data_IF_533763971488
#
_entry.id   IF_533763971488
#
_cell.length_a   1.000
_cell.length_b   1.000
_cell.length_c   1.000
_cell.angle_alpha   90.00
_cell.angle_beta   90.00
_cell.angle_gamma   90.00
#
_symmetry.space_group_name_H-M   'P 1'
#
loop_
_entity.id
_entity.type
_entity.pdbx_description
1 polymer ?
#
# COMPACT_ATOMS: atom_id res chain seq x y z
N UNK A 1 -7.75 -21.99 70.07
CA UNK A 1 -8.46 -21.10 68.50
C UNK A 1 -7.34 -21.22 68.22
N UNK A 2 -7.81 -22.01 66.56
CA UNK A 2 -7.16 -21.49 66.01
C UNK A 2 -7.65 -20.89 64.64
N UNK A 3 -6.86 -19.78 64.41
CA UNK A 3 -7.57 -18.59 62.98
C UNK A 3 -6.94 -18.94 62.02
N UNK A 4 -7.79 -19.60 60.84
CA UNK A 4 -7.06 -20.35 59.32
C UNK A 4 -7.56 -19.06 58.81
N UNK A 5 -6.66 -18.28 57.91
CA UNK A 5 -6.56 -17.02 57.10
C UNK A 5 -6.92 -17.78 55.97
N UNK A 6 -8.02 -18.12 55.41
CA UNK A 6 -7.80 -18.16 53.83
C UNK A 6 -7.57 -16.72 52.88
N UNK A 7 -6.50 -16.94 52.31
CA UNK A 7 -5.69 -16.52 51.57
C UNK A 7 -6.80 -16.28 50.44
N UNK A 8 -7.94 -15.94 49.44
CA UNK A 8 -8.45 -15.69 48.83
C UNK A 8 -7.15 -15.18 47.12
N UNK A 9 -6.71 -15.77 46.42
CA UNK A 9 -6.31 -15.10 45.40
C UNK A 9 -7.07 -14.82 44.40
N UNK A 10 -7.45 -14.01 44.51
CA UNK A 10 -8.48 -12.98 43.00
C UNK A 10 -6.98 -13.21 42.18
N UNK A 11 -7.06 -13.91 41.36
CA UNK A 11 -6.90 -14.22 39.52
C UNK A 11 -7.68 -13.31 39.08
N UNK A 12 -6.75 -12.16 38.72
CA UNK A 12 -7.66 -11.30 37.77
C UNK A 12 -7.09 -11.70 36.40
N UNK A 13 -8.07 -12.21 35.83
CA UNK A 13 -8.03 -12.62 34.53
C UNK A 13 -7.79 -11.22 33.63
N UNK A 14 -7.01 -10.69 33.60
CA UNK A 14 -6.78 -9.52 32.14
C UNK A 14 -7.12 -9.96 30.98
N UNK A 15 -8.11 -9.89 30.92
CA UNK A 15 -8.73 -10.81 29.46
C UNK A 15 -7.88 -9.49 28.43
N UNK A 16 -6.74 -9.86 28.09
CA UNK A 16 -6.05 -9.02 27.59
C UNK A 16 -7.36 -8.70 25.74
N UNK A 17 -7.66 -7.32 25.36
CA UNK A 17 -9.26 -7.16 24.78
C UNK A 17 -8.46 -8.07 22.92
N UNK A 18 -8.77 -8.78 22.76
CA UNK A 18 -8.57 -9.42 21.68
C UNK A 18 -8.08 -8.32 20.50
N UNK A 19 -6.96 -8.26 19.91
CA UNK A 19 -6.83 -7.35 18.79
C UNK A 19 -7.48 -7.49 17.62
N UNK A 20 -8.59 -6.87 17.10
CA UNK A 20 -9.43 -7.02 16.25
C UNK A 20 -10.17 -5.62 15.59
N UNK A 21 -9.75 -6.03 13.72
CA UNK A 21 -9.88 -5.08 13.01
C UNK A 21 -11.65 -4.83 12.75
N UNK A 22 -12.12 -3.31 13.21
CA UNK A 22 -13.02 -3.72 12.60
C UNK A 22 -13.03 -2.73 11.53
N UNK A 23 -12.92 -3.80 10.37
CA UNK A 23 -12.71 -3.42 8.70
C UNK A 23 -14.71 -3.06 8.61
N UNK A 24 -15.06 -1.60 8.05
CA UNK A 24 -16.41 -1.19 7.34
C UNK A 24 -16.23 -1.07 6.36
N UNK A 25 -16.80 -1.98 5.26
CA UNK A 25 -16.73 -1.96 3.38
C UNK A 25 -17.63 -0.84 3.11
N UNK A 26 -17.69 0.02 2.18
CA UNK A 26 -18.54 0.81 1.86
C UNK A 26 -18.21 0.56 0.16
N UNK A 27 -19.73 0.88 -0.15
CA UNK A 27 -19.83 0.57 -1.65
C UNK A 27 -19.34 1.59 -1.91
N UNK A 28 -18.74 1.80 -3.05
CA UNK A 28 -18.26 2.81 -3.91
C UNK A 28 -18.60 3.56 -5.28
N UNK A 29 -19.18 2.23 -5.68
CA UNK A 29 -19.87 1.82 -7.36
C UNK A 29 -20.59 0.76 -7.07
N UNK A 30 -21.40 0.59 -8.65
CA UNK A 30 -22.69 -0.45 -8.53
C UNK A 30 -21.14 -1.93 -8.78
N UNK A 31 -21.13 -2.52 -7.20
CA UNK A 31 -20.48 -4.05 -7.21
C UNK A 31 -18.90 -3.45 -6.58
N UNK A 32 -18.84 -2.31 -6.41
CA UNK A 32 -17.37 -1.57 -6.52
C UNK A 32 -17.29 -1.51 -4.81
N UNK A 33 -16.45 -2.26 -4.18
CA UNK A 33 -16.61 -1.86 -2.30
C UNK A 33 -15.07 -0.98 -1.89
N UNK A 34 -14.62 -0.70 -1.30
CA UNK A 34 -13.54 0.15 -0.67
C UNK A 34 -13.73 -0.33 1.45
N UNK A 35 -12.55 -0.96 1.26
CA UNK A 35 -11.89 -0.64 2.87
C UNK A 35 -10.85 0.63 2.80
N UNK A 36 -11.24 1.43 3.40
CA UNK A 36 -10.31 2.65 3.58
C UNK A 36 -9.22 2.66 4.72
N UNK A 37 -8.04 2.50 4.67
CA UNK A 37 -7.17 2.92 5.36
C UNK A 37 -6.54 4.09 5.83
N UNK A 38 -6.30 4.34 6.87
CA UNK A 38 -5.54 5.29 7.68
C UNK A 38 -4.12 6.15 6.88
N UNK A 39 -4.23 7.28 6.83
CA UNK A 39 -2.94 8.05 5.94
C UNK A 39 -1.98 8.26 7.21
N UNK A 40 -2.35 7.73 8.07
CA UNK A 40 -0.98 7.24 9.15
C UNK A 40 -0.17 6.65 8.93
N UNK A 41 1.62 6.48 9.60
CA UNK A 41 2.42 5.25 9.94
C UNK A 41 1.48 4.16 10.06
N UNK A 42 2.48 3.05 9.79
CA UNK A 42 2.48 2.18 10.87
C UNK A 42 2.84 2.00 12.32
N UNK A 43 1.63 1.62 12.76
CA UNK A 43 1.65 1.67 14.39
C UNK A 43 0.83 0.66 15.22
N UNK A 44 1.55 0.64 16.56
CA UNK A 44 0.88 -0.61 17.61
C UNK A 44 -0.70 -0.32 17.70
N UNK A 45 -1.49 0.84 17.56
CA UNK A 45 -2.67 0.88 17.18
C UNK A 45 -3.70 1.12 16.70
N UNK A 46 -2.97 1.51 15.38
CA UNK A 46 -4.32 0.94 14.34
C UNK A 46 -3.45 -0.40 13.32
N UNK A 47 -2.57 -1.18 14.02
CA UNK A 47 -1.93 -2.33 13.22
C UNK A 47 -1.64 -2.52 12.10
N UNK A 48 -1.45 -1.24 11.26
CA UNK A 48 -0.94 -1.18 9.87
C UNK A 48 -1.77 -1.23 8.81
N UNK A 49 -3.28 -0.70 9.09
CA UNK A 49 -4.15 -0.47 8.60
C UNK A 49 -4.07 1.01 8.04
N UNK A 50 -3.57 1.07 6.70
CA UNK A 50 -2.97 2.57 6.25
C UNK A 50 -3.29 2.07 5.00
N UNK A 51 -3.48 0.83 4.32
CA UNK A 51 -3.72 0.51 2.88
C UNK A 51 -4.96 1.09 2.42
N UNK A 52 -5.81 1.22 1.61
CA UNK A 52 -6.97 0.90 0.84
C UNK A 52 -7.49 -0.34 0.25
N UNK A 53 -8.05 -1.31 0.62
CA UNK A 53 -8.22 -2.97 0.12
C UNK A 53 -9.53 -2.12 -0.74
N UNK A 54 -9.64 -3.01 -1.94
CA UNK A 54 -10.47 -3.45 -2.91
C UNK A 54 -11.62 -4.53 -2.62
N UNK A 55 -12.29 -4.56 -3.08
CA UNK A 55 -13.18 -5.76 -4.10
C UNK A 55 -14.49 -4.98 -4.91
N UNK A 56 -14.45 -6.08 -5.91
CA UNK A 56 -15.41 -6.15 -7.00
C UNK A 56 -16.46 -7.33 -6.67
N UNK A 57 -17.18 -6.99 -7.31
CA UNK A 57 -18.67 -7.89 -7.47
C UNK A 57 -18.46 -8.73 -8.57
N UNK A 58 -18.16 -10.19 -8.84
CA UNK A 58 -18.62 -10.29 -9.81
C UNK A 58 -19.62 -11.53 -10.31
N UNK A 59 -19.73 -12.02 -10.99
CA UNK A 59 -21.11 -13.47 -11.14
C UNK A 59 -20.23 -14.52 -10.87
N UNK A 60 -19.26 -15.12 -10.51
CA UNK A 60 -18.35 -15.81 -10.27
C UNK A 60 -18.07 -15.93 -8.94
N UNK A 61 -18.29 -14.62 -7.82
CA UNK A 61 -18.01 -14.36 -6.93
C UNK A 61 -17.16 -12.85 -6.47
N UNK A 62 -16.42 -12.84 -5.42
CA UNK A 62 -15.78 -11.53 -5.11
C UNK A 62 -14.22 -11.74 -5.90
N UNK A 63 -13.61 -10.58 -6.33
CA UNK A 63 -12.60 -10.32 -6.69
C UNK A 63 -11.64 -9.15 -5.84
N UNK A 64 -10.63 -9.64 -5.05
CA UNK A 64 -9.81 -8.48 -3.89
C UNK A 64 -8.76 -7.71 -4.70
N UNK A 65 -8.44 -6.67 -4.44
CA UNK A 65 -7.47 -5.74 -4.61
C UNK A 65 -6.76 -5.33 -3.47
N UNK A 66 -5.20 -6.48 -3.51
CA UNK A 66 -4.71 -6.72 -2.00
C UNK A 66 -5.42 -7.01 -0.67
N UNK A 67 -4.56 -7.50 0.02
CA UNK A 67 -5.45 -8.17 1.15
C UNK A 67 -4.67 -7.41 2.59
N UNK A 68 -3.99 -6.44 2.80
CA UNK A 68 -3.79 -5.76 3.99
C UNK A 68 -2.42 -6.44 4.41
N UNK A 69 -2.13 -5.75 6.07
CA UNK A 69 -0.69 -5.76 6.59
C UNK A 69 -0.58 -7.38 7.29
N UNK A 70 -1.91 -8.17 7.24
CA UNK A 70 -1.71 -9.36 7.84
C UNK A 70 -2.62 -10.25 8.12
N UNK A 71 -2.13 -11.69 8.39
CA UNK A 71 -3.03 -12.66 8.25
C UNK A 71 -4.42 -12.48 9.07
N UNK A 72 -4.31 -11.49 10.21
CA UNK A 72 -5.62 -11.05 11.21
C UNK A 72 -6.03 -10.42 10.58
N UNK A 73 -5.39 -9.28 9.66
CA UNK A 73 -6.74 -8.24 8.73
C UNK A 73 -6.92 -9.31 7.79
N UNK A 74 -6.25 -9.74 7.14
CA UNK A 74 -6.69 -10.63 5.73
C UNK A 74 -8.19 -11.21 6.28
N UNK A 75 -8.38 -11.76 7.58
CA UNK A 75 -9.04 -12.70 7.91
C UNK A 75 -10.76 -11.72 8.19
N UNK A 76 -10.21 -10.44 8.79
CA UNK A 76 -11.31 -9.81 8.94
C UNK A 76 -11.94 -9.42 7.99
N UNK A 77 -11.24 -8.94 7.11
CA UNK A 77 -11.30 -8.81 5.68
C UNK A 77 -12.36 -9.69 4.74
N UNK A 78 -11.63 -10.99 4.47
CA UNK A 78 -12.83 -12.21 4.54
C UNK A 78 -13.88 -11.71 5.15
N UNK A 79 -14.05 -12.00 6.20
CA UNK A 79 -15.22 -11.96 6.89
C UNK A 79 -16.57 -10.83 6.65
N UNK A 80 -15.77 -9.96 6.42
CA UNK A 80 -16.25 -8.19 6.30
C UNK A 80 -16.62 -8.32 4.89
N UNK A 81 -16.59 -8.79 3.54
CA UNK A 81 -16.66 -9.21 2.31
C UNK A 81 -17.81 -9.65 2.29
N UNK A 82 -18.01 -11.40 2.70
CA UNK A 82 -18.85 -12.24 3.22
C UNK A 82 -20.36 -11.41 3.64
N UNK A 83 -20.34 -10.48 4.58
CA UNK A 83 -21.02 -10.37 5.05
C UNK A 83 -22.03 -9.01 4.37
N UNK A 84 -21.15 -8.20 3.26
CA UNK A 84 -21.44 -7.11 2.69
C UNK A 84 -21.87 -7.62 1.24
N UNK A 85 -21.45 -8.53 0.80
CA UNK A 85 -21.96 -9.24 -0.51
C UNK A 85 -22.86 -10.69 -0.37
N UNK A 86 -22.16 -11.79 0.86
CA UNK A 86 -22.63 -13.09 0.51
C UNK A 86 -22.58 -13.87 -0.47
N UNK A 87 -21.08 -13.54 -1.03
CA UNK A 87 -20.31 -14.04 -2.07
C UNK A 87 -18.81 -14.37 -1.94
N UNK A 88 -18.65 -15.94 -1.93
CA UNK A 88 -16.98 -16.18 -1.93
C UNK A 88 -16.28 -15.35 -2.79
N UNK A 89 -14.52 -15.22 -2.21
CA UNK A 89 -13.84 -14.71 -2.59
C UNK A 89 -13.24 -15.80 -3.58
N UNK A 90 -13.21 -15.33 -5.02
CA UNK A 90 -12.32 -16.11 -5.79
C UNK A 90 -11.27 -15.99 -6.65
N UNK A 91 -10.57 -14.93 -6.25
CA UNK A 91 -9.44 -14.31 -6.75
C UNK A 91 -8.98 -13.26 -5.98
N UNK A 92 -7.74 -12.81 -5.86
CA UNK A 92 -7.04 -11.55 -5.04
C UNK A 92 -6.16 -11.39 -6.68
N UNK A 93 -6.04 -9.84 -6.95
CA UNK A 93 -5.11 -9.43 -7.45
C UNK A 93 -4.12 -8.69 -6.87
N UNK A 94 -3.11 -8.99 -6.81
CA UNK A 94 -1.80 -8.03 -6.07
C UNK A 94 -1.64 -6.62 -6.97
N UNK A 95 -1.63 -5.37 -6.38
CA UNK A 95 -1.34 -4.10 -6.91
C UNK A 95 0.70 -4.25 -6.87
N UNK A 96 1.31 -4.77 -5.71
CA UNK A 96 2.63 -4.44 -5.58
C UNK A 96 3.27 -6.04 -4.62
N UNK A 97 4.48 -5.60 -4.18
CA UNK A 97 4.74 -6.38 -2.77
C UNK A 97 4.85 -5.97 -2.00
N UNK A 98 4.80 -4.84 -1.31
CA UNK A 98 4.65 -4.31 0.03
C UNK A 98 3.95 -4.78 1.18
N UNK A 99 4.06 -4.99 2.67
CA UNK A 99 4.03 -5.43 3.45
C UNK A 99 2.63 -5.21 4.19
N UNK A 100 1.73 -3.82 3.58
CA UNK A 100 0.56 -3.46 3.82
C UNK A 100 -0.63 -4.51 2.40
N UNK A 101 -0.05 -4.29 1.77
CA UNK A 101 -0.85 -5.10 0.93
C UNK A 101 -1.11 -6.72 0.23
N UNK A 102 0.19 -6.93 0.82
CA UNK A 102 0.64 -8.58 0.77
C UNK A 102 -0.05 -9.37 1.80
N UNK A 103 0.31 -9.34 3.10
CA UNK A 103 0.40 -10.01 4.18
C UNK A 103 -0.49 -10.88 4.51
N UNK A 104 -1.59 -10.31 4.18
CA UNK A 104 -3.22 -10.95 4.55
C UNK A 104 -3.59 -12.03 3.20
N UNK A 105 -2.69 -12.30 2.38
CA UNK A 105 -2.81 -13.66 1.50
C UNK A 105 -3.25 -14.78 2.19
N UNK A 106 -2.20 -14.92 3.04
CA UNK A 106 -2.39 -16.60 3.60
C UNK A 106 -4.01 -16.26 4.30
N UNK A 107 -4.63 -15.77 4.55
CA UNK A 107 -6.13 -15.65 5.18
C UNK A 107 -7.18 -16.29 4.49
N UNK A 108 -6.95 -16.27 2.28
CA UNK A 108 -7.51 -16.44 1.65
C UNK A 108 -7.01 -17.75 0.60
N UNK A 109 -6.73 -19.17 1.68
CA UNK A 109 -6.11 -20.24 1.73
C UNK A 109 -7.59 -21.08 0.70
N UNK A 110 -6.35 -21.10 -0.50
CA UNK A 110 -7.48 -22.12 -1.29
C UNK A 110 -7.58 -21.33 -2.66
N UNK A 111 -8.06 -19.85 -2.70
CA UNK A 111 -7.54 -18.64 -3.80
C UNK A 111 -6.99 -17.94 -4.34
N UNK A 112 -7.29 -18.02 -5.61
CA UNK A 112 -6.21 -17.90 -6.80
C UNK A 112 -5.59 -16.63 -6.07
N UNK A 113 -4.01 -16.59 -6.25
CA UNK A 113 -3.44 -15.20 -5.78
C UNK A 113 -3.04 -14.60 -6.64
N UNK A 114 -3.39 -13.82 -7.70
CA UNK A 114 -2.68 -12.93 -9.38
C UNK A 114 -1.29 -11.86 -9.22
N UNK A 115 -0.53 -11.83 -9.49
CA UNK A 115 0.19 -10.53 -9.77
C UNK A 115 0.99 -10.26 -10.74
N UNK A 116 1.80 -9.14 -11.14
CA UNK A 116 3.24 -9.26 -12.21
C UNK A 116 3.99 -10.43 -11.67
N UNK A 117 4.69 -10.64 -12.88
CA UNK A 117 6.06 -11.70 -12.27
C UNK A 117 7.04 -10.92 -11.38
N UNK A 118 7.36 -9.35 -11.67
CA UNK A 118 7.75 -8.91 -10.82
C UNK A 118 7.85 -8.97 -9.78
N UNK A 119 6.43 -8.61 -9.07
CA UNK A 119 5.71 -8.55 -7.58
C UNK A 119 5.77 -9.97 -7.33
N UNK A 120 5.73 -10.59 -7.75
CA UNK A 120 6.21 -12.54 -7.18
C UNK A 120 7.56 -12.66 -6.38
N UNK A 121 7.97 -12.33 -7.66
CA UNK A 121 9.85 -12.08 -7.43
C UNK A 121 10.16 -11.23 -5.92
N UNK A 122 9.70 -10.35 -6.52
CA UNK A 122 9.96 -8.97 -5.45
C UNK A 122 9.54 -9.44 -3.90
N UNK A 123 8.24 -10.24 -3.66
CA UNK A 123 8.06 -10.33 -2.25
C UNK A 123 8.65 -11.94 -2.15
N UNK A 124 8.85 -12.98 -3.04
CA UNK A 124 9.59 -13.91 -2.69
C UNK A 124 11.04 -13.68 -2.27
N UNK A 125 11.79 -12.72 -2.54
CA UNK A 125 13.15 -11.82 -2.12
C UNK A 125 12.82 -11.23 -0.73
N UNK A 126 11.73 -10.82 -0.63
CA UNK A 126 12.01 -9.60 0.52
C UNK A 126 11.02 -9.65 1.70
N UNK A 127 9.84 -10.71 1.28
CA UNK A 127 8.68 -10.82 2.01
C UNK A 127 8.81 -11.37 3.41
N UNK A 128 10.00 -12.10 4.05
CA UNK A 128 10.34 -12.43 5.35
C UNK A 128 10.50 -10.72 6.48
N UNK A 129 11.64 -10.77 5.28
CA UNK A 129 12.09 -9.36 6.18
C UNK A 129 11.32 -8.40 6.25
N UNK A 130 10.57 -8.08 5.33
CA UNK A 130 9.43 -7.19 5.41
C UNK A 130 8.22 -7.20 6.66
N UNK A 131 7.73 -8.89 6.75
CA UNK A 131 7.13 -9.39 7.82
C UNK A 131 7.83 -9.32 9.05
N UNK A 132 8.60 -9.87 9.22
CA UNK A 132 9.77 -9.15 10.41
C UNK A 132 9.75 -7.63 11.04
N UNK A 133 9.77 -6.82 10.09
CA UNK A 133 10.10 -5.52 10.03
C UNK A 133 8.50 -4.77 10.48
N UNK A 134 7.37 -5.74 9.86
CA UNK A 134 5.80 -5.20 10.50
C UNK A 134 5.90 -5.99 11.74
N UNK A 135 6.21 -6.39 12.15
CA UNK A 135 6.26 -7.76 13.47
C UNK A 135 6.68 -6.40 14.36
N UNK A 136 8.23 -5.62 14.22
CA UNK A 136 8.47 -4.50 14.75
C UNK A 136 7.94 -3.36 15.26
N UNK A 137 6.87 -3.10 14.26
CA UNK A 137 5.96 -1.87 13.79
C UNK A 137 5.03 -1.88 14.74
N UNK A 138 4.15 -3.13 14.32
CA UNK A 138 2.64 -3.25 14.51
C UNK A 138 2.69 -4.63 15.84
N UNK A 139 3.61 -5.26 16.15
CA UNK A 139 3.79 -6.24 17.28
C UNK A 139 2.70 -7.25 16.94
N UNK A 140 1.79 -7.95 18.24
CA UNK A 140 1.09 -9.08 18.11
C UNK A 140 -0.23 -9.22 16.99
N UNK A 141 -0.53 -7.75 15.92
CA UNK A 141 -1.35 -8.22 15.22
C UNK A 141 -0.32 -8.24 14.16
N UNK A 142 0.44 -9.02 13.90
CA UNK A 142 1.66 -10.03 13.10
C UNK A 142 1.50 -11.51 13.60
N UNK A 143 1.21 -11.61 14.69
CA UNK A 143 1.00 -12.86 15.02
C UNK A 143 0.41 -14.51 14.34
N UNK A 144 1.71 -15.00 14.01
CA UNK A 144 1.05 -16.06 12.79
C UNK A 144 0.91 -15.82 11.71
N UNK A 145 1.46 -14.48 11.71
CA UNK A 145 1.75 -14.02 9.43
C UNK A 145 2.27 -14.83 9.20
N UNK A 146 2.67 -15.44 7.74
CA UNK A 146 3.51 -16.11 7.29
C UNK A 146 3.23 -15.42 5.45
N UNK A 147 4.76 -15.20 4.81
CA UNK A 147 4.37 -14.61 3.89
C UNK A 147 3.87 -15.96 2.46
N UNK A 148 2.74 -15.38 2.00
CA UNK A 148 2.49 -16.74 0.79
C UNK A 148 1.97 -15.91 -0.09
N UNK A 149 3.19 -16.43 -1.32
CA UNK A 149 2.93 -16.11 -2.76
C UNK A 149 2.12 -16.35 -3.47
N UNK A 150 2.05 -14.86 -4.56
CA UNK A 150 1.12 -15.15 -6.03
C UNK A 150 1.52 -16.85 -6.36
N UNK A 151 0.19 -17.20 -7.20
CA UNK A 151 -0.01 -18.74 -7.41
C UNK A 151 -0.16 -18.73 -9.58
N UNK A 152 -0.45 -17.29 -9.39
CA UNK A 152 -0.86 -16.74 -10.98
C UNK A 152 0.18 -15.58 -11.11
N UNK A 153 0.14 -15.24 -12.50
CA UNK A 153 0.58 -14.45 -12.87
C UNK A 153 -0.27 -13.40 -14.04
N UNK A 154 -0.23 -11.82 -13.75
CA UNK A 154 -0.80 -11.60 -14.79
C UNK A 154 0.24 -10.56 -15.35
N UNK A 155 -0.45 -9.98 -16.58
CA UNK A 155 -0.05 -8.93 -17.38
C UNK A 155 -0.54 -8.19 -17.58
N UNK A 156 -0.25 -6.98 -19.25
CA UNK A 156 -0.55 -5.98 -18.84
C UNK A 156 -1.91 -6.44 -19.99
N UNK A 157 -3.03 -5.78 -20.27
CA UNK A 157 -4.19 -6.00 -21.20
C UNK A 157 -5.74 -6.32 -20.63
N UNK A 158 -6.43 -7.00 -21.07
CA UNK A 158 -7.77 -6.88 -20.26
C UNK A 158 -7.97 -8.42 -19.18
N UNK A 159 -8.57 -8.76 -18.52
CA UNK A 159 -8.54 -9.50 -17.66
C UNK A 159 -10.15 -9.76 -17.12
N UNK A 160 -10.95 -10.89 -18.11
CA UNK A 160 -12.15 -11.29 -17.87
C UNK A 160 -12.51 -11.99 -16.26
N UNK A 161 -13.60 -11.66 -15.64
CA UNK A 161 -14.06 -12.72 -14.22
C UNK A 161 -15.41 -12.29 -14.03
N UNK A 162 -15.80 -13.67 -14.37
CA UNK A 162 -17.64 -13.43 -14.20
C UNK A 162 -18.77 -12.26 -14.50
N UNK A 163 -18.26 -12.20 -16.08
CA UNK A 163 -18.55 -11.11 -16.96
C UNK A 163 -18.08 -9.61 -16.76
N UNK A 164 -16.99 -9.68 -15.50
CA UNK A 164 -16.41 -8.27 -15.36
C UNK A 164 -15.67 -8.34 -16.06
N UNK A 165 -15.24 -7.25 -16.77
CA UNK A 165 -13.74 -6.62 -17.48
C UNK A 165 -12.77 -5.52 -16.91
N UNK A 166 -11.76 -6.34 -16.58
CA UNK A 166 -10.92 -5.33 -15.90
C UNK A 166 -9.57 -4.71 -16.88
N UNK A 167 -9.42 -3.36 -16.88
CA UNK A 167 -7.65 -3.44 -17.52
C UNK A 167 -6.80 -3.56 -16.60
N UNK A 168 -5.94 -3.81 -17.20
CA UNK A 168 -4.90 -4.08 -16.45
C UNK A 168 -3.64 -2.99 -16.83
N UNK A 169 -2.70 -2.40 -16.15
CA UNK A 169 -2.03 -1.55 -16.29
C UNK A 169 -0.51 -1.58 -15.86
N UNK A 170 0.43 -2.31 -16.11
CA UNK A 170 1.96 -2.75 -16.15
C UNK A 170 2.74 -1.51 -15.65
N UNK A 171 3.08 -1.29 -14.72
CA UNK A 171 3.98 -0.04 -14.20
C UNK A 171 4.82 -0.06 -13.14
N UNK A 172 6.19 0.93 -12.90
CA UNK A 172 7.19 0.50 -12.12
C UNK A 172 7.78 1.56 -11.35
N UNK A 173 6.62 2.64 -11.07
CA UNK A 173 7.03 4.29 -10.69
C UNK A 173 7.68 3.88 -9.38
N UNK A 174 6.65 3.06 -8.46
CA UNK A 174 6.70 2.36 -7.20
C UNK A 174 7.68 1.73 -7.01
N UNK A 175 7.18 0.47 -7.59
CA UNK A 175 8.57 -0.79 -6.63
C UNK A 175 9.14 -1.47 -8.25
N UNK A 176 8.93 -0.48 -9.08
CA UNK A 176 9.40 -1.68 -10.49
C UNK A 176 8.72 -2.53 -10.85
N UNK A 177 7.57 -2.94 -10.41
CA UNK A 177 6.60 -4.12 -10.74
C UNK A 177 5.32 -3.80 -10.02
N UNK A 178 4.37 -2.43 -10.44
CA UNK A 178 3.32 -2.03 -9.83
C UNK A 178 2.11 -2.42 -10.79
N UNK A 179 1.05 -2.70 -10.30
CA UNK A 179 -0.14 -3.28 -11.18
C UNK A 179 -1.21 -1.64 -10.80
N UNK A 180 -1.34 -1.32 -11.47
CA UNK A 180 -3.06 -0.48 -11.48
C UNK A 180 -4.47 -1.41 -12.16
N UNK A 181 -5.75 -1.16 -11.94
CA UNK A 181 -6.65 -1.91 -12.06
C UNK A 181 -7.55 -0.89 -12.32
N UNK A 182 -8.23 -0.66 -13.72
CA UNK A 182 -9.34 0.14 -13.91
C UNK A 182 -10.78 -0.83 -14.21
N UNK A 183 -11.42 -0.43 -13.54
CA UNK A 183 -13.21 -1.32 -13.49
C UNK A 183 -13.60 -0.96 -14.92
N UNK A 184 -13.53 -1.50 -15.72
CA UNK A 184 -14.06 -0.85 -17.42
C UNK A 184 -15.81 -0.60 -16.66
N UNK A 185 -16.68 -1.30 -16.64
CA UNK A 185 -17.91 -0.89 -15.81
C UNK A 185 -18.34 0.16 -15.49
N UNK A 186 -17.77 0.67 -14.00
CA UNK A 186 -17.58 2.08 -13.52
C UNK A 186 -16.68 2.73 -13.70
N UNK A 187 -15.60 2.47 -14.26
CA UNK A 187 -14.08 3.52 -14.38
C UNK A 187 -13.68 3.72 -12.75
N UNK A 188 -14.14 2.80 -11.96
CA UNK A 188 -13.08 2.81 -10.34
C UNK A 188 -11.51 2.20 -11.22
N UNK A 189 -10.80 3.41 -10.61
CA UNK A 189 -9.65 2.91 -11.04
C UNK A 189 -8.81 2.31 -9.75
N UNK A 190 -8.06 1.51 -9.51
CA UNK A 190 -7.38 0.81 -8.28
C UNK A 190 -5.81 1.18 -8.43
N UNK A 191 -5.41 2.51 -8.07
CA UNK A 191 -3.99 2.65 -8.34
C UNK A 191 -2.98 2.46 -8.02
N UNK A 192 -3.15 1.33 -6.43
CA UNK A 192 -2.03 1.49 -5.58
C UNK A 192 -0.88 2.41 -5.07
N UNK A 193 0.16 2.12 -5.13
CA UNK A 193 0.76 2.73 -4.15
C UNK A 193 1.72 4.14 -5.62
N UNK A 194 0.99 3.44 -6.95
CA UNK A 194 1.75 4.76 -7.65
C UNK A 194 0.72 6.35 -7.38
N UNK A 195 -0.15 6.10 -6.63
CA UNK A 195 -1.23 7.11 -6.32
C UNK A 195 -1.12 7.21 -4.85
N UNK A 196 -0.24 8.35 -4.44
CA UNK A 196 -0.78 8.54 -2.95
C UNK A 196 -1.36 10.37 -2.84
N UNK A 197 -2.36 10.06 -1.91
CA UNK A 197 -3.35 11.38 -1.88
C UNK A 197 -3.66 11.68 -0.31
N UNK A 198 -3.09 13.21 0.04
CA UNK A 198 -3.45 13.39 1.52
C UNK A 198 -2.03 13.14 2.66
N UNK A 199 -1.33 11.92 1.42
CA UNK A 199 -0.41 11.21 2.49
C UNK A 199 1.10 11.81 1.54
N UNK A 200 2.47 11.53 2.41
CA UNK A 200 3.18 11.95 0.99
C UNK A 200 3.86 10.04 0.58
N UNK A 201 4.37 10.61 -0.42
CA UNK A 201 4.61 9.13 -1.52
C UNK A 201 5.95 8.36 -0.43
N UNK A 202 6.24 7.15 -0.52
CA UNK A 202 7.01 6.31 -0.61
C UNK A 202 7.95 6.05 -1.23
N UNK A 203 9.35 6.06 -1.13
CA UNK A 203 10.19 6.14 -2.01
C UNK A 203 11.33 4.75 -2.04
N UNK A 204 11.61 4.15 -1.10
CA UNK A 204 12.51 3.00 -0.82
C UNK A 204 12.87 2.27 -2.27
N UNK A 205 11.61 1.40 -2.68
CA UNK A 205 11.72 0.45 -3.63
C UNK A 205 11.95 1.32 -5.18
N UNK A 206 11.56 2.53 -5.67
CA UNK A 206 11.41 2.95 -6.72
C UNK A 206 12.52 3.09 -7.72
N UNK A 207 12.39 2.96 -8.60
CA UNK A 207 13.72 2.64 -9.70
C UNK A 207 14.02 4.31 -10.11
N UNK A 208 13.14 5.32 -9.92
CA UNK A 208 13.59 6.41 -10.30
C UNK A 208 12.33 7.62 -9.83
N UNK A 209 12.54 8.70 -10.07
CA UNK A 209 11.15 9.90 -10.13
C UNK A 209 10.69 10.13 -11.10
N UNK A 210 11.78 10.14 -12.24
CA UNK A 210 11.23 10.00 -13.88
C UNK A 210 10.84 8.70 -14.09
N UNK A 211 10.97 8.11 -13.51
CA UNK A 211 9.91 6.80 -14.20
C UNK A 211 8.39 7.18 -13.56
N UNK A 212 8.59 7.33 -12.39
CA UNK A 212 7.34 7.32 -11.48
C UNK A 212 6.35 8.29 -12.51
N UNK A 213 6.87 9.98 -12.77
CA UNK A 213 6.54 10.85 -13.39
C UNK A 213 5.40 10.36 -14.76
N UNK A 214 6.65 9.46 -15.33
CA UNK A 214 5.99 9.03 -16.83
C UNK A 214 4.92 7.98 -16.54
N UNK A 215 5.03 7.20 -15.57
CA UNK A 215 4.14 6.21 -15.32
C UNK A 215 2.37 7.38 -14.75
N UNK A 216 2.86 8.07 -14.05
CA UNK A 216 1.61 9.11 -13.91
C UNK A 216 1.16 9.21 -15.29
N UNK A 217 1.96 9.58 -16.08
CA UNK A 217 0.66 10.24 -17.43
C UNK A 217 -0.05 8.93 -17.83
N UNK A 218 0.62 7.59 -17.79
CA UNK A 218 -0.19 6.99 -18.37
C UNK A 218 -1.24 6.32 -17.59
N UNK A 219 -0.89 6.39 -16.63
CA UNK A 219 -2.18 5.94 -15.38
C UNK A 219 -3.42 7.58 -15.85
N UNK A 220 -2.73 8.50 -15.58
CA UNK A 220 -4.17 9.49 -16.34
C UNK A 220 -4.88 9.46 -17.44
N UNK A 221 -3.97 9.35 -18.48
CA UNK A 221 -4.72 8.94 -19.20
C UNK A 221 -5.58 7.44 -19.44
N UNK A 222 -5.78 7.29 -18.31
CA UNK A 222 -7.21 6.03 -18.71
C UNK A 222 -8.52 6.62 -17.88
N UNK A 223 -9.39 5.80 -18.73
CA UNK A 223 -10.88 6.59 -18.89
C UNK A 223 -11.68 6.33 -17.33
N UNK A 224 -10.91 6.58 -16.48
CA UNK A 224 -11.19 6.24 -15.03
C UNK A 224 -12.26 7.24 -15.21
N UNK A 225 -13.08 6.98 -13.88
CA UNK A 225 -14.48 8.33 -13.05
C UNK A 225 -14.09 8.57 -12.03
N UNK A 226 -13.43 7.53 -11.25
CA UNK A 226 -13.50 7.78 -9.87
C UNK A 226 -11.87 7.05 -9.12
N UNK A 227 -10.87 7.78 -8.93
CA UNK A 227 -9.41 6.65 -8.05
C UNK A 227 -9.79 6.54 -6.83
N UNK A 228 -9.00 5.47 -6.19
CA UNK A 228 -9.02 4.89 -5.14
C UNK A 228 -7.17 4.60 -5.20
N UNK A 229 -6.67 5.83 -4.61
CA UNK A 229 -4.89 5.50 -4.21
C UNK A 229 -4.86 4.25 -3.25
N UNK A 230 -3.17 3.84 -3.84
CA UNK A 230 -3.18 3.15 -2.16
C UNK A 230 -3.18 3.83 -1.13
N UNK A 231 -2.70 4.80 -0.80
CA UNK A 231 -3.32 5.85 0.47
C UNK A 231 -3.65 7.13 0.31
N UNK A 232 -4.60 7.24 1.24
CA UNK A 232 -5.59 8.57 0.90
C UNK A 232 -7.01 8.50 0.57
N UNK A 233 -7.61 9.53 0.64
CA UNK A 233 -9.40 9.59 0.43
C UNK A 233 -9.20 9.51 -1.24
N UNK A 234 -10.36 8.53 -1.44
CA UNK A 234 -11.13 8.58 -3.41
C UNK A 234 -11.21 9.86 -3.48
N UNK A 235 -11.50 9.82 -4.37
CA UNK A 235 -11.46 10.77 -5.52
C UNK A 235 -12.57 10.70 -6.75
N UNK A 236 -13.19 12.06 -7.30
CA UNK A 236 -13.65 11.98 -8.62
C UNK A 236 -12.68 13.09 -9.38
N UNK A 237 -12.13 13.45 -9.14
CA UNK A 237 -10.99 14.70 -9.97
C UNK A 237 -9.79 13.99 -9.51
N UNK A 238 -8.50 15.21 -10.60
CA UNK A 238 -7.04 14.69 -11.24
C UNK A 238 -6.72 15.77 -9.52
N UNK A 239 -7.04 15.77 -8.83
CA UNK A 239 -6.28 16.05 -7.28
C UNK A 239 -5.01 15.20 -7.09
N UNK A 240 -5.33 14.08 -6.94
CA UNK A 240 -4.04 12.70 -6.41
C UNK A 240 -2.85 13.04 -7.22
N UNK A 241 -3.09 12.97 -8.94
CA UNK A 241 -2.11 13.33 -9.70
C UNK A 241 -1.65 14.69 -9.73
N UNK A 242 -2.00 15.49 -9.54
CA UNK A 242 -1.37 17.57 -9.12
C UNK A 242 -0.67 17.27 -8.06
N UNK A 243 -0.71 16.34 -6.89
CA UNK A 243 -0.33 16.79 -5.76
C UNK A 243 1.12 15.55 -5.88
N UNK A 244 0.85 14.46 -6.64
CA UNK A 244 1.94 13.62 -6.87
C UNK A 244 3.49 14.50 -7.50
N UNK A 245 2.76 14.78 -9.08
CA UNK A 245 3.38 15.80 -10.01
C UNK A 245 4.57 16.88 -9.32
N UNK A 246 3.41 17.32 -8.34
CA UNK A 246 4.15 18.17 -7.33
C UNK A 246 5.43 17.96 -6.06
N UNK A 247 4.53 16.90 -5.44
CA UNK A 247 5.32 16.71 -4.48
C UNK A 247 6.91 15.50 -5.21
N UNK A 248 6.54 15.14 -6.31
CA UNK A 248 7.68 14.41 -6.94
C UNK A 248 8.67 15.30 -7.16
N UNK A 249 8.20 16.58 -8.22
CA UNK A 249 8.97 17.65 -9.26
C UNK A 249 10.07 18.65 -7.66
N UNK A 250 9.18 18.66 -6.65
CA UNK A 250 9.75 19.25 -5.35
C UNK A 250 10.90 18.44 -5.26
N UNK A 251 10.66 17.47 -4.83
CA UNK A 251 11.77 16.23 -4.04
C UNK A 251 12.70 15.73 -5.54
N UNK A 252 12.66 15.70 -6.51
CA UNK A 252 13.79 15.45 -7.43
C UNK A 252 14.62 17.02 -7.92
N UNK A 253 13.67 18.54 -7.88
CA UNK A 253 14.66 19.33 -7.57
C UNK A 253 15.54 19.56 -6.44
N UNK A 254 14.96 19.14 -4.60
CA UNK A 254 15.75 19.33 -3.90
C UNK A 254 16.97 18.40 -3.92
N UNK A 255 16.67 17.33 -4.01
CA UNK A 255 18.02 16.07 -4.35
C UNK A 255 18.99 16.45 -5.63
N UNK A 256 18.95 17.00 -6.55
CA UNK A 256 19.75 17.54 -7.80
C UNK A 256 19.99 18.99 -7.58
N UNK A 257 19.82 20.00 -6.65
CA UNK A 257 20.20 20.83 -6.15
C UNK A 257 20.86 20.60 -5.05
N UNK A 258 20.78 20.11 -4.02
CA UNK A 258 21.55 19.35 -3.33
C UNK A 258 22.87 18.56 -3.78
N UNK A 259 22.88 18.18 -4.66
CA UNK A 259 23.93 17.11 -5.01
C UNK A 259 25.13 17.73 -6.04
N UNK A 260 24.40 19.08 -6.75
CA UNK A 260 24.82 19.95 -7.17
C UNK A 260 25.94 20.59 -6.55
N UNK A 261 25.76 20.96 -5.17
CA UNK A 261 26.21 22.06 -4.45
C UNK A 261 26.60 21.31 -3.15
N UNK A 262 26.86 19.87 -3.69
CA UNK A 262 28.13 18.68 -2.23
C UNK A 262 26.85 19.15 -1.22
N UNK A 263 25.76 19.45 -1.16
CA UNK A 263 25.34 19.38 0.00
C UNK A 263 25.36 18.19 0.78
N UNK A 264 25.19 17.86 2.50
CA UNK A 264 25.26 16.78 2.66
C UNK A 264 23.89 16.67 3.44
N UNK A 265 23.46 14.89 3.17
CA UNK A 265 21.91 14.21 3.00
C UNK A 265 21.60 14.83 4.71
N UNK A 266 22.45 14.94 5.83
CA UNK A 266 22.23 15.68 7.09
C UNK A 266 21.24 17.18 6.33
N UNK A 267 21.41 17.92 5.91
CA UNK A 267 21.25 19.32 5.28
C UNK A 267 19.50 18.98 4.94
N UNK A 268 19.80 18.02 3.43
CA UNK A 268 18.64 17.53 2.80
C UNK A 268 17.59 17.40 4.09
N UNK A 269 17.83 16.18 4.66
CA UNK A 269 16.86 15.62 5.76
C UNK A 269 16.01 16.94 6.44
N UNK A 270 16.77 17.73 6.77
CA UNK A 270 16.34 19.20 7.55
C UNK A 270 15.94 20.38 6.51
N UNK A 271 15.74 20.20 5.46
CA UNK A 271 15.07 20.57 3.96
C UNK A 271 13.51 21.65 4.78
N UNK A 272 13.13 22.86 4.71
CA UNK A 272 11.96 22.94 5.09
C UNK A 272 10.74 22.44 4.46
N UNK A 273 9.48 21.62 4.84
CA UNK A 273 8.54 21.16 3.68
C UNK A 273 7.89 22.88 3.32
N UNK A 274 7.42 22.90 1.94
CA UNK A 274 7.09 23.72 1.20
C UNK A 274 6.06 23.99 2.03
N UNK A 275 5.12 24.81 1.97
CA UNK A 275 3.79 25.18 2.98
C UNK A 275 2.24 24.34 2.02
N UNK A 276 2.37 24.28 0.46
CA UNK A 276 1.90 23.61 -0.19
C UNK A 276 0.92 22.02 0.53
N UNK A 277 2.46 21.43 1.07
CA UNK A 277 2.45 20.12 1.03
C UNK A 277 2.34 19.96 3.11
N UNK A 278 2.26 21.03 3.52
CA UNK A 278 1.69 21.71 5.43
C UNK A 278 0.61 20.66 5.78
N UNK A 279 -0.46 20.25 4.81
CA UNK A 279 -1.51 19.20 4.85
C UNK A 279 -1.27 17.48 4.39
N UNK A 280 -0.14 17.37 3.86
CA UNK A 280 0.31 15.72 3.43
C UNK A 280 1.07 15.24 5.00
N UNK A 281 0.04 14.40 4.89
CA UNK A 281 0.39 13.40 6.30
C UNK A 281 1.98 12.80 5.84
N UNK A 282 2.64 12.59 6.80
CA UNK A 282 4.15 11.68 7.15
C UNK A 282 4.96 12.60 6.38
N UNK A 283 4.95 14.35 5.63
CA UNK A 283 5.63 14.37 4.55
C UNK A 283 7.06 15.13 5.22
N UNK A 284 7.28 15.14 6.23
CA UNK A 284 9.02 15.02 7.27
C UNK A 284 9.37 13.71 7.39
N UNK A 285 8.50 12.59 7.44
CA UNK A 285 9.32 11.22 7.88
C UNK A 285 9.78 10.35 6.32
N UNK A 286 8.63 10.93 5.41
CA UNK A 286 9.03 9.85 3.95
C UNK A 286 9.88 10.91 3.29
N UNK A 287 10.43 12.56 3.43
CA UNK A 287 11.46 13.07 2.82
C UNK A 287 12.59 12.64 3.61
N UNK A 288 12.66 11.87 4.94
CA UNK A 288 14.05 11.27 5.51
C UNK A 288 14.12 10.07 4.74
N UNK A 289 13.17 9.26 4.70
CA UNK A 289 13.13 8.05 3.56
C UNK A 289 14.02 7.62 2.19
N UNK A 290 13.34 9.32 1.78
CA UNK A 290 13.37 9.50 0.42
C UNK A 290 14.98 9.92 0.56
N UNK A 291 15.55 10.66 0.42
CA UNK A 291 17.09 11.31 0.97
C UNK A 291 17.57 10.04 1.08
N UNK A 292 17.44 9.41 2.19
CA UNK A 292 18.06 8.18 2.42
C UNK A 292 18.41 7.60 1.32
N UNK A 293 17.16 6.87 0.64
CA UNK A 293 18.10 5.99 -0.84
C UNK A 293 17.82 6.77 -1.88
N UNK A 294 17.66 7.48 -2.10
CA UNK A 294 17.63 8.39 -3.23
C UNK A 294 19.22 9.47 -3.33
N UNK A 295 19.38 9.69 -2.69
CA UNK A 295 20.22 11.38 -2.43
C UNK A 295 21.47 10.53 -2.98
N UNK A 296 21.97 9.11 -2.31
CA UNK A 296 23.60 8.57 -3.02
C UNK A 296 23.32 8.46 -4.35
N UNK A 297 22.31 8.51 -5.37
CA UNK A 297 22.26 8.53 -6.60
C UNK A 297 22.66 9.32 -7.68
N UNK A 298 21.81 10.31 -6.90
CA UNK A 298 22.41 12.05 -7.49
C UNK A 298 23.76 12.39 -7.00
N UNK A 299 23.88 12.03 -5.95
CA UNK A 299 25.45 12.72 -5.69
C UNK A 299 26.05 11.72 -6.76
N UNK A 300 26.21 10.65 -6.89
CA UNK A 300 27.00 9.86 -7.97
C UNK A 300 26.84 10.24 -9.53
N UNK A 301 25.58 10.77 -9.66
CA UNK A 301 25.48 11.45 -11.13
C UNK A 301 26.23 13.07 -10.93
N UNK A 302 26.33 13.84 -10.03
CA UNK A 302 26.40 14.79 -10.13
C UNK A 302 28.52 14.54 -10.19
N UNK A 303 29.09 13.71 -9.19
CA UNK A 303 30.38 13.73 -9.40
C UNK A 303 30.69 13.15 -11.27
N UNK A 304 30.05 12.24 -11.34
CA UNK A 304 30.38 11.92 -13.14
C UNK A 304 30.24 12.70 -13.82
N UNK A 305 30.20 13.88 -13.28
CA UNK A 305 29.80 15.33 -14.27
C UNK A 305 31.18 15.94 -14.41
N UNK A 306 31.72 16.07 -13.28
CA UNK A 306 32.81 17.05 -13.27
C UNK A 306 33.81 16.03 -13.81
N UNK A 307 33.78 14.54 -14.27
CA UNK A 307 35.29 14.31 -14.71
C UNK A 307 35.27 14.18 -16.26
N UNK A 308 34.25 15.13 -16.98
CA UNK A 308 34.33 14.82 -18.71
C UNK A 308 33.93 16.49 -18.62
#
# INVERSE_FOLDING_TARGET
>A
MRWILLLTCLLANLAQAALDYRLEPRQIADGVWLVEGSTDNFAADNGGNIVNVGFIETADGVVVIDTGPSRRYGEALRQSIEKATGKPVVRLLLTHHHPDHVLGNQAFAGVPIAALPGTTKLLAEQGDAMAENMYRLVGDWMRGTEVVLPTEELHEGALEIGCRRLQLLALRGHTGADLAILDERTGVLFAGDLLFYQRALTTPNSPGLDVWLADLDRLEAMPWKQIVPGHGPVTTDAAPFAQMRDYLGWLDGLLRQGAEQGAEMNELIRAPIPERFAQVNLSRYELIRSVSHLYPSYERNAMGRVDR
#
